data_IF_536886264039
#
_entry.id   IF_536886264039
#
_cell.length_a   1.000
_cell.length_b   1.000
_cell.length_c   1.000
_cell.angle_alpha   90.00
_cell.angle_beta   90.00
_cell.angle_gamma   90.00
#
_symmetry.space_group_name_H-M   'P 1'
#
loop_
_entity.id
_entity.type
_entity.pdbx_description
1 polymer ?
#
# COMPACT_ATOMS: atom_id res chain seq x y z
N UNK A 1 -65.89 -34.16 -13.17
CA UNK A 1 -64.46 -33.85 -12.26
C UNK A 1 -63.24 -34.26 -13.46
N UNK A 2 -62.72 -33.48 -14.28
CA UNK A 2 -61.44 -33.54 -14.80
C UNK A 2 -59.93 -33.49 -14.20
N UNK A 3 -59.74 -34.75 -14.16
CA UNK A 3 -57.81 -34.80 -13.39
C UNK A 3 -57.32 -34.21 -14.77
N UNK A 4 -56.64 -33.38 -14.61
CA UNK A 4 -55.50 -32.91 -15.19
C UNK A 4 -54.35 -33.90 -15.04
N UNK A 5 -53.73 -34.43 -16.21
CA UNK A 5 -52.20 -35.27 -15.92
C UNK A 5 -51.45 -34.57 -15.24
N UNK A 6 -50.73 -35.21 -14.55
CA UNK A 6 -49.50 -34.49 -13.82
C UNK A 6 -48.59 -34.07 -14.50
N UNK A 7 -48.01 -34.79 -15.36
CA UNK A 7 -46.56 -34.71 -16.42
C UNK A 7 -46.56 -33.95 -16.94
N UNK A 8 -48.02 -32.95 -17.58
CA UNK A 8 -48.27 -31.95 -18.51
C UNK A 8 -47.88 -30.47 -18.00
N UNK A 9 -47.68 -30.82 -16.52
CA UNK A 9 -47.62 -29.69 -15.43
C UNK A 9 -46.25 -29.58 -15.60
N UNK A 10 -45.57 -30.53 -15.09
CA UNK A 10 -43.95 -30.51 -14.52
C UNK A 10 -43.08 -30.70 -15.95
N UNK A 11 -43.72 -30.65 -17.52
CA UNK A 11 -43.13 -30.61 -18.26
C UNK A 11 -42.82 -28.89 -19.03
N UNK A 12 -44.09 -28.48 -18.33
CA UNK A 12 -43.91 -26.61 -18.93
C UNK A 12 -43.69 -26.09 -17.69
N UNK A 13 -43.42 -26.34 -16.26
CA UNK A 13 -41.93 -25.97 -15.52
C UNK A 13 -40.78 -26.11 -15.67
N UNK A 14 -40.22 -26.99 -16.07
CA UNK A 14 -38.69 -27.48 -16.91
C UNK A 14 -38.68 -26.66 -18.19
N UNK A 15 -39.57 -25.83 -18.98
CA UNK A 15 -39.03 -25.79 -20.14
C UNK A 15 -39.20 -24.07 -19.93
N UNK A 16 -40.01 -23.57 -19.19
CA UNK A 16 -39.45 -22.13 -18.25
C UNK A 16 -38.20 -21.87 -17.49
N UNK A 17 -37.24 -22.27 -16.89
CA UNK A 17 -36.37 -22.71 -16.65
C UNK A 17 -35.18 -22.58 -17.58
N UNK A 18 -35.15 -23.11 -19.08
CA UNK A 18 -33.80 -22.75 -20.02
C UNK A 18 -33.98 -21.54 -20.70
N UNK A 19 -35.34 -20.49 -20.64
CA UNK A 19 -35.23 -19.12 -21.17
C UNK A 19 -34.64 -18.32 -20.55
N UNK A 20 -33.89 -18.24 -19.69
CA UNK A 20 -33.06 -17.27 -18.74
C UNK A 20 -32.40 -17.27 -18.86
N UNK A 21 -31.27 -16.84 -20.07
CA UNK A 21 -30.02 -16.29 -19.71
C UNK A 21 -29.53 -16.53 -21.50
N UNK A 22 -30.44 -15.13 -22.02
CA UNK A 22 -29.67 -14.32 -23.61
C UNK A 22 -29.49 -13.91 -23.30
N UNK A 23 -29.45 -12.48 -22.13
CA UNK A 23 -28.91 -11.30 -22.64
C UNK A 23 -27.36 -11.24 -23.14
N UNK A 24 -27.30 -11.50 -24.88
CA UNK A 24 -25.77 -10.67 -25.57
C UNK A 24 -25.60 -9.19 -25.62
N UNK A 25 -25.26 -8.53 -24.72
CA UNK A 25 -25.20 -7.49 -24.87
C UNK A 25 -24.45 -7.52 -26.42
N UNK A 26 -24.92 -6.64 -27.39
CA UNK A 26 -24.16 -6.68 -28.82
C UNK A 26 -22.79 -6.23 -28.32
N UNK A 27 -21.59 -7.21 -28.23
CA UNK A 27 -19.89 -6.47 -28.46
C UNK A 27 -20.23 -5.01 -29.52
N UNK A 28 -20.92 -4.29 -29.06
CA UNK A 28 -20.20 -2.71 -29.68
C UNK A 28 -19.04 -2.63 -30.60
N UNK A 29 -17.86 -3.07 -29.78
CA UNK A 29 -16.55 -3.11 -30.62
C UNK A 29 -15.61 -4.57 -31.03
N UNK A 30 -16.86 -5.01 -31.91
CA UNK A 30 -16.73 -6.27 -32.65
C UNK A 30 -15.86 -5.88 -33.84
N UNK A 31 -16.22 -4.90 -34.71
CA UNK A 31 -15.79 -4.52 -35.64
C UNK A 31 -14.35 -3.57 -35.77
N UNK A 32 -14.13 -3.24 -34.25
CA UNK A 32 -12.79 -1.88 -34.05
C UNK A 32 -11.36 -3.20 -34.33
N UNK A 33 -10.96 -1.99 -34.99
CA UNK A 33 -9.60 -2.30 -34.72
C UNK A 33 -8.88 -2.04 -33.43
N UNK A 34 -7.85 -2.94 -33.09
CA UNK A 34 -6.84 -2.69 -31.60
C UNK A 34 -6.38 -1.27 -31.24
N UNK A 35 -6.13 -0.25 -32.63
CA UNK A 35 -5.79 0.90 -32.08
C UNK A 35 -7.11 2.06 -31.58
N UNK A 36 -8.40 1.84 -32.29
CA UNK A 36 -9.51 2.01 -32.05
C UNK A 36 -9.99 2.13 -30.95
N UNK A 37 -9.81 0.63 -30.23
CA UNK A 37 -10.11 0.19 -29.16
C UNK A 37 -9.36 0.83 -28.20
N UNK A 38 -8.30 1.13 -28.07
CA UNK A 38 -6.81 1.90 -27.13
C UNK A 38 -7.18 3.35 -27.07
N UNK A 39 -7.84 4.11 -28.14
CA UNK A 39 -7.92 5.34 -28.49
C UNK A 39 -9.32 5.53 -27.73
N UNK A 40 -10.00 4.58 -27.40
CA UNK A 40 -11.68 4.74 -26.94
C UNK A 40 -11.44 4.50 -25.68
N UNK A 41 -10.37 3.65 -25.17
CA UNK A 41 -10.28 3.51 -23.61
C UNK A 41 -9.31 5.00 -23.05
N UNK A 42 -8.45 5.48 -24.29
CA UNK A 42 -7.89 6.71 -23.34
C UNK A 42 -8.98 7.45 -23.38
N UNK A 43 -9.57 7.73 -24.37
CA UNK A 43 -10.66 8.60 -24.08
C UNK A 43 -11.65 8.35 -22.90
N UNK A 44 -11.80 7.61 -22.28
CA UNK A 44 -12.53 7.40 -21.20
C UNK A 44 -11.52 7.44 -19.53
N UNK A 45 -10.22 7.24 -19.92
CA UNK A 45 -9.64 7.38 -18.53
C UNK A 45 -9.48 8.75 -18.91
N UNK A 46 -9.29 9.97 -20.10
CA UNK A 46 -9.25 11.03 -19.79
C UNK A 46 -10.36 12.06 -19.36
N UNK A 47 -11.22 11.57 -19.72
CA UNK A 47 -12.95 11.67 -18.79
C UNK A 47 -13.05 11.41 -17.44
N UNK A 48 -12.10 10.13 -17.00
CA UNK A 48 -12.33 9.73 -15.79
C UNK A 48 -13.17 8.67 -15.71
N UNK A 49 -13.66 8.60 -16.69
CA UNK A 49 -14.47 7.02 -16.64
C UNK A 49 -13.82 5.51 -16.54
N UNK A 50 -13.23 5.67 -15.54
CA UNK A 50 -11.86 4.48 -15.22
C UNK A 50 -12.81 2.95 -15.44
N UNK A 51 -13.91 3.05 -14.90
CA UNK A 51 -14.89 2.03 -14.94
C UNK A 51 -15.48 1.25 -16.47
N UNK A 52 -15.58 2.19 -17.37
CA UNK A 52 -15.38 2.07 -18.57
C UNK A 52 -14.27 2.06 -19.66
N UNK A 53 -13.55 2.85 -18.92
CA UNK A 53 -11.74 2.12 -19.52
C UNK A 53 -11.35 0.84 -19.22
N UNK A 54 -11.60 0.24 -18.00
CA UNK A 54 -11.17 -1.05 -17.76
C UNK A 54 -11.42 -2.17 -18.52
N UNK A 55 -12.90 -2.56 -19.01
CA UNK A 55 -13.37 -3.50 -20.23
C UNK A 55 -12.87 -3.45 -21.72
N UNK A 56 -12.62 -1.98 -21.89
CA UNK A 56 -11.83 -1.54 -23.65
C UNK A 56 -10.23 -2.04 -23.01
N UNK A 57 -9.56 -1.79 -22.09
CA UNK A 57 -8.25 -2.47 -22.05
C UNK A 57 -8.37 -3.74 -21.93
N UNK A 58 -9.40 -4.29 -21.38
CA UNK A 58 -9.38 -5.92 -21.67
C UNK A 58 -9.59 -6.85 -22.61
N UNK A 59 -10.95 -5.87 -23.40
CA UNK A 59 -11.11 -6.17 -24.97
C UNK A 59 -9.42 -6.60 -26.23
N UNK A 60 -8.41 -5.38 -25.53
CA UNK A 60 -7.61 -4.98 -26.15
C UNK A 60 -6.18 -5.87 -26.33
N UNK A 61 -6.41 -6.13 -24.82
CA UNK A 61 -5.34 -7.15 -24.15
C UNK A 61 -5.41 -8.47 -25.15
N UNK A 62 -7.03 -8.82 -25.05
CA UNK A 62 -7.29 -10.30 -26.18
C UNK A 62 -6.86 -10.23 -27.62
N UNK A 63 -7.42 -8.93 -27.79
CA UNK A 63 -7.11 -9.13 -29.45
C UNK A 63 -5.92 -8.59 -29.96
N UNK A 64 -5.27 -8.30 -28.83
CA UNK A 64 -3.81 -7.36 -29.68
C UNK A 64 -2.99 -8.47 -28.74
N UNK A 65 -3.17 -9.94 -28.41
CA UNK A 65 -2.32 -10.90 -27.48
C UNK A 65 -0.67 -10.52 -28.32
N UNK A 66 0.26 -10.68 -27.51
CA UNK A 66 1.84 -10.84 -27.79
C UNK A 66 2.13 -9.59 -28.56
N UNK A 67 1.08 -8.59 -28.40
CA UNK A 67 2.07 -7.18 -29.20
C UNK A 67 2.06 -6.30 -27.73
N UNK A 68 3.30 -5.27 -28.06
CA UNK A 68 3.64 -4.14 -27.44
C UNK A 68 2.30 -3.68 -26.88
N UNK A 69 1.12 -3.11 -28.39
CA UNK A 69 -0.11 -2.79 -27.61
C UNK A 69 -0.49 -3.46 -26.59
N UNK A 70 -1.07 -4.78 -26.47
CA UNK A 70 -1.73 -5.78 -25.54
C UNK A 70 -0.76 -5.23 -24.05
N UNK A 71 0.65 -5.26 -23.73
CA UNK A 71 1.14 -4.95 -22.76
C UNK A 71 1.49 -3.85 -22.56
N UNK A 72 0.73 -2.07 -22.77
CA UNK A 72 0.51 -1.15 -23.12
C UNK A 72 -1.06 -0.98 -22.09
N UNK A 73 -1.64 -1.73 -22.99
CA UNK A 73 -3.02 -1.82 -22.37
C UNK A 73 -3.10 -2.60 -21.41
N UNK A 74 -2.44 -3.61 -20.61
CA UNK A 74 -1.88 -4.08 -19.45
C UNK A 74 -1.55 -3.13 -18.28
N UNK A 75 -0.61 -2.61 -18.83
CA UNK A 75 -0.65 -1.33 -17.42
C UNK A 75 -1.41 0.00 -17.70
N UNK A 76 -2.12 -0.11 -18.88
CA UNK A 76 -3.15 1.17 -18.26
C UNK A 76 -4.44 0.74 -18.02
N UNK A 77 -4.56 -0.53 -18.05
CA UNK A 77 -5.82 -1.16 -17.25
C UNK A 77 -5.54 -1.21 -15.69
N UNK A 78 -4.03 -1.42 -14.90
CA UNK A 78 -3.36 -1.12 -14.10
C UNK A 78 -3.79 0.03 -13.41
N UNK A 79 -3.73 1.17 -14.16
CA UNK A 79 -3.47 2.34 -13.94
C UNK A 79 -5.33 3.30 -13.76
N UNK A 80 -5.69 2.29 -14.25
CA UNK A 80 -7.69 2.66 -14.56
C UNK A 80 -8.06 1.92 -13.12
N UNK A 81 -7.44 0.88 -12.75
CA UNK A 81 -8.16 0.35 -11.34
C UNK A 81 -7.24 1.01 -10.25
N UNK A 82 -6.42 1.29 -10.32
CA UNK A 82 -5.65 2.44 -9.46
C UNK A 82 -6.69 3.38 -8.94
N UNK A 83 -6.53 4.35 -10.18
CA UNK A 83 -7.79 5.71 -10.00
C UNK A 83 -8.93 5.62 -10.08
N UNK A 84 -9.53 4.11 -9.87
CA UNK A 84 -11.29 3.97 -9.45
C UNK A 84 -11.12 3.71 -8.21
N UNK A 85 -9.92 3.62 -7.60
CA UNK A 85 -9.36 2.56 -5.94
C UNK A 85 -9.48 1.63 -5.74
N UNK A 86 -9.37 0.91 -7.09
CA UNK A 86 -9.64 -0.41 -7.04
C UNK A 86 -8.04 -1.41 -6.96
N UNK A 87 -7.59 -1.01 -5.38
CA UNK A 87 -5.92 -1.15 -5.28
C UNK A 87 -5.74 -2.84 -5.33
N UNK A 88 -6.81 -3.81 -5.10
CA UNK A 88 -6.54 -5.12 -4.95
C UNK A 88 -6.39 -5.55 -6.77
N UNK A 89 -7.09 -5.23 -7.61
CA UNK A 89 -6.72 -5.26 -9.10
C UNK A 89 -5.93 -4.60 -9.53
N UNK A 90 -5.48 -3.80 -9.54
CA UNK A 90 -4.41 -2.66 -9.66
C UNK A 90 -3.13 -4.05 -9.47
N UNK A 91 -2.95 -4.27 -8.15
CA UNK A 91 -1.62 -4.89 -7.72
C UNK A 91 -1.68 -6.06 -8.60
N UNK A 92 -3.01 -6.71 -8.85
CA UNK A 92 -2.94 -7.96 -9.35
C UNK A 92 -2.75 -8.40 -10.90
N UNK A 93 -3.20 -7.17 -11.45
CA UNK A 93 -2.49 -6.63 -13.19
C UNK A 93 -1.36 -6.23 -13.31
N UNK A 94 -0.57 -5.59 -12.35
CA UNK A 94 0.74 -5.18 -12.15
C UNK A 94 1.68 -6.72 -12.24
N UNK A 95 1.29 -7.43 -11.03
CA UNK A 95 2.07 -8.52 -10.79
C UNK A 95 1.99 -9.44 -11.76
N UNK A 96 0.55 -9.28 -12.73
CA UNK A 96 0.45 -10.45 -13.89
C UNK A 96 1.32 -9.96 -14.83
N UNK A 97 1.24 -8.78 -14.98
CA UNK A 97 2.59 -8.26 -16.37
C UNK A 97 3.75 -8.65 -15.78
N UNK A 98 4.44 -7.82 -14.60
CA UNK A 98 5.43 -8.27 -14.70
C UNK A 98 6.02 -10.01 -14.58
N UNK A 99 5.12 -10.67 -13.96
CA UNK A 99 5.58 -12.13 -14.04
C UNK A 99 5.48 -12.75 -15.82
N UNK A 100 4.77 -12.00 -16.70
CA UNK A 100 4.45 -12.07 -18.47
C UNK A 100 5.62 -11.29 -18.61
N UNK A 101 6.03 -10.40 -18.29
CA UNK A 101 6.77 -9.32 -19.32
C UNK A 101 8.19 -9.10 -18.46
N UNK A 102 8.74 -9.83 -17.98
CA UNK A 102 9.69 -9.66 -16.71
C UNK A 102 11.17 -8.91 -18.18
N UNK A 103 11.45 -8.67 -19.39
CA UNK A 103 12.18 -8.15 -19.73
C UNK A 103 11.19 -7.15 -20.36
N UNK A 104 10.48 -6.57 -19.84
CA UNK A 104 9.78 -5.52 -20.69
C UNK A 104 10.35 -3.93 -20.38
N UNK A 105 10.57 -3.03 -21.24
CA UNK A 105 10.97 -1.74 -20.95
C UNK A 105 10.11 -1.18 -20.00
N UNK A 106 8.91 -1.32 -19.94
CA UNK A 106 7.71 -0.66 -18.74
C UNK A 106 8.18 -1.13 -17.56
N UNK A 107 9.04 -1.97 -17.37
CA UNK A 107 9.41 -2.94 -16.07
C UNK A 107 8.98 -1.50 -14.88
N UNK A 108 9.91 -0.87 -14.74
CA UNK A 108 10.36 -0.12 -14.04
C UNK A 108 9.19 1.20 -13.92
N UNK A 109 8.26 1.34 -14.82
CA UNK A 109 7.11 1.89 -14.58
C UNK A 109 5.92 1.15 -13.56
N UNK A 110 6.27 0.00 -14.37
CA UNK A 110 4.79 -1.10 -13.39
C UNK A 110 5.54 -0.79 -11.97
N UNK A 111 6.65 -1.51 -11.84
CA UNK A 111 6.92 -1.41 -10.39
C UNK A 111 6.72 -0.21 -9.73
N UNK A 112 6.83 0.99 -10.34
CA UNK A 112 6.49 2.49 -9.35
C UNK A 112 4.91 2.81 -9.31
N UNK A 113 4.03 2.27 -10.35
CA UNK A 113 3.03 2.11 -10.23
C UNK A 113 2.45 1.07 -9.04
N UNK A 114 2.83 0.16 -8.94
CA UNK A 114 3.09 -0.94 -8.11
C UNK A 114 3.00 -0.26 -6.33
N UNK A 115 4.32 0.63 -5.80
CA UNK A 115 4.44 1.36 -5.23
C UNK A 115 3.69 2.10 -4.97
N UNK A 116 3.09 2.98 -5.78
CA UNK A 116 2.23 3.95 -5.49
C UNK A 116 0.95 3.53 -4.94
N UNK A 117 0.11 2.21 -5.73
CA UNK A 117 -0.83 1.54 -5.46
C UNK A 117 -1.19 1.39 -3.83
N UNK A 118 0.44 0.82 -3.54
CA UNK A 118 0.49 0.69 -1.92
C UNK A 118 0.93 1.74 -1.44
N UNK A 119 1.20 2.91 -1.94
CA UNK A 119 1.86 3.89 -1.24
C UNK A 119 0.29 4.69 -0.33
N UNK A 120 0.38 5.33 0.32
CA UNK A 120 -0.96 6.05 1.71
C UNK A 120 -0.01 7.25 1.89
N UNK A 121 -0.24 8.80 1.35
CA UNK A 121 0.16 9.70 2.00
C UNK A 121 0.20 9.92 3.17
N UNK A 122 -1.01 9.44 3.73
CA UNK A 122 -1.35 9.62 5.38
C UNK A 122 -0.96 9.37 6.16
N UNK A 123 0.17 8.13 6.20
CA UNK A 123 0.66 7.73 7.31
C UNK A 123 1.76 8.72 8.23
N UNK A 124 1.83 9.61 7.86
CA UNK A 124 2.89 10.94 8.40
C UNK A 124 2.46 11.61 9.14
N UNK A 125 1.52 12.76 8.56
CA UNK A 125 1.60 14.13 9.52
C UNK A 125 -0.05 14.38 9.93
N UNK A 126 -1.03 13.59 8.87
CA UNK A 126 -2.50 13.13 9.27
C UNK A 126 -3.06 12.39 10.43
N UNK A 127 -2.76 11.28 10.33
CA UNK A 127 -2.80 9.97 11.09
C UNK A 127 -2.87 11.02 12.77
N UNK A 128 -1.99 11.37 12.93
CA UNK A 128 -1.62 12.10 14.36
C UNK A 128 -3.02 13.08 14.70
N UNK A 129 -3.67 13.48 13.49
CA UNK A 129 -4.64 14.66 14.14
C UNK A 129 -6.08 13.63 13.94
N UNK A 130 -6.24 12.41 12.92
CA UNK A 130 -7.38 11.79 12.92
C UNK A 130 -7.48 10.94 13.74
N UNK A 131 -6.40 10.31 15.08
CA UNK A 131 -6.93 9.22 15.97
C UNK A 131 -6.86 7.35 15.21
N UNK A 132 -6.94 7.66 13.96
CA UNK A 132 -6.68 6.50 13.28
C UNK A 132 -5.65 5.32 13.87
N UNK A 133 -5.97 4.69 14.56
CA UNK A 133 -4.91 3.46 14.56
C UNK A 133 -4.39 2.91 13.15
N UNK A 134 -3.36 2.75 13.41
CA UNK A 134 -2.50 2.32 11.99
C UNK A 134 -2.85 0.61 12.18
N UNK A 135 -4.01 0.31 11.50
CA UNK A 135 -3.92 -0.63 11.02
C UNK A 135 -2.95 -1.94 10.72
N UNK A 136 -2.96 -3.36 10.86
CA UNK A 136 -1.83 -4.03 10.46
C UNK A 136 -1.81 -3.77 9.31
N UNK A 137 -2.92 -3.93 8.60
CA UNK A 137 -3.04 -3.78 6.55
C UNK A 137 -2.80 -2.11 6.17
N UNK A 138 -2.70 -1.16 7.18
CA UNK A 138 -1.99 0.10 6.55
C UNK A 138 -0.58 -0.07 7.26
N UNK A 139 0.18 -1.25 7.69
CA UNK A 139 1.44 -1.70 7.77
C UNK A 139 2.08 -2.41 6.46
N UNK A 140 1.07 -3.36 6.12
CA UNK A 140 1.36 -4.48 5.18
C UNK A 140 1.59 -3.46 3.75
N UNK A 141 0.29 -2.65 3.96
CA UNK A 141 0.26 -1.75 1.95
C UNK A 141 1.70 -0.79 2.51
N UNK A 142 2.41 -0.47 3.78
CA UNK A 142 3.13 0.40 3.30
C UNK A 142 4.51 -0.58 3.18
N UNK A 143 4.91 -1.50 3.39
CA UNK A 143 5.64 -2.44 3.35
C UNK A 143 6.00 -3.27 1.62
N UNK A 144 4.44 -3.40 1.12
CA UNK A 144 4.53 -3.97 0.12
C UNK A 144 4.90 -2.55 -0.91
N UNK A 145 4.36 -1.27 -0.63
CA UNK A 145 5.20 -0.49 -1.42
C UNK A 145 6.60 -0.01 -0.88
N UNK A 146 7.35 -0.19 0.18
CA UNK A 146 8.42 -0.47 0.25
C UNK A 146 9.82 -0.75 -0.64
N UNK A 147 9.09 -2.23 -0.86
CA UNK A 147 9.65 -3.53 -1.36
C UNK A 147 9.37 -3.04 -3.21
N UNK A 148 8.21 -2.40 -3.59
CA UNK A 148 8.22 -2.44 -5.05
C UNK A 148 8.99 -1.23 -4.96
N UNK A 149 9.41 -0.19 -4.55
CA UNK A 149 9.97 0.75 -4.87
C UNK A 149 11.49 0.69 -4.77
N UNK A 150 11.85 -0.24 -3.77
CA UNK A 150 13.16 -0.50 -3.45
C UNK A 150 13.79 -1.37 -4.55
N UNK A 151 12.59 -2.30 -5.49
CA UNK A 151 13.14 -3.03 -6.29
C UNK A 151 13.25 -2.28 -7.67
N UNK A 152 12.50 -1.03 -7.99
CA UNK A 152 12.93 -0.46 -8.76
C UNK A 152 14.32 0.55 -8.39
N UNK A 153 14.26 0.98 -7.64
CA UNK A 153 15.47 2.14 -7.41
C UNK A 153 17.03 1.05 -7.96
N UNK A 154 16.85 0.01 -7.41
CA UNK A 154 17.86 -1.40 -7.28
C UNK A 154 18.16 -1.75 -8.65
N UNK A 155 16.85 -2.15 -9.27
CA UNK A 155 17.08 -2.97 -10.68
C UNK A 155 17.33 -1.70 -11.78
N UNK A 156 16.62 -0.43 -11.39
CA UNK A 156 16.49 0.54 -12.30
C UNK A 156 17.11 1.88 -11.85
N UNK A 157 17.82 2.00 -11.41
CA UNK A 157 18.51 3.03 -10.57
C UNK A 157 18.49 4.23 -11.93
N UNK A 158 18.52 4.51 -13.44
CA UNK A 158 18.46 5.83 -13.80
C UNK A 158 17.31 5.70 -14.42
N UNK A 159 16.12 5.24 -14.10
CA UNK A 159 14.57 5.42 -14.35
C UNK A 159 14.33 6.80 -13.72
N UNK A 160 13.50 7.09 -14.64
CA UNK A 160 13.00 8.88 -14.20
C UNK A 160 12.37 8.49 -12.86
N UNK A 161 11.62 7.73 -12.39
CA UNK A 161 11.14 7.46 -11.65
C UNK A 161 11.72 6.63 -10.21
N UNK A 162 13.38 6.52 -10.39
CA UNK A 162 14.18 6.57 -9.03
C UNK A 162 14.45 7.51 -8.00
N UNK A 163 14.07 8.57 -8.65
CA UNK A 163 14.29 9.81 -7.57
C UNK A 163 13.18 10.18 -6.32
N UNK A 164 11.82 9.62 -7.47
CA UNK A 164 10.80 10.07 -6.47
C UNK A 164 10.46 8.86 -5.69
N UNK A 165 10.97 7.44 -5.98
CA UNK A 165 10.92 6.53 -5.45
C UNK A 165 11.49 6.16 -3.82
N UNK A 166 13.26 6.87 -4.32
CA UNK A 166 13.45 6.78 -2.63
C UNK A 166 13.25 7.88 -1.68
N UNK A 167 12.75 9.13 -2.26
CA UNK A 167 12.06 9.90 -1.17
C UNK A 167 10.44 9.16 -0.63
N UNK A 168 9.93 8.36 -1.50
CA UNK A 168 9.07 7.87 -0.84
C UNK A 168 9.26 6.89 0.07
N UNK A 169 10.59 5.71 -0.44
CA UNK A 169 10.84 5.06 1.02
C UNK A 169 11.65 5.52 2.10
N UNK A 170 12.26 6.80 1.81
CA UNK A 170 12.34 7.17 3.46
C UNK A 170 10.92 7.67 4.07
N UNK A 171 10.14 8.63 3.46
CA UNK A 171 9.20 8.72 3.85
C UNK A 171 7.91 7.32 4.41
N UNK A 172 8.43 6.18 4.06
CA UNK A 172 7.72 5.06 4.51
C UNK A 172 8.40 4.72 5.52
N UNK A 173 9.46 4.37 5.43
CA UNK A 173 10.81 3.86 6.75
C UNK A 173 9.92 4.94 7.95
N UNK A 174 10.27 6.40 7.43
CA UNK A 174 9.90 7.21 9.36
C UNK A 174 8.83 7.17 9.59
N UNK A 175 7.77 6.79 8.74
CA UNK A 175 6.29 6.44 9.37
C UNK A 175 6.55 5.00 9.84
N UNK A 176 6.86 3.96 9.29
CA UNK A 176 7.13 2.63 10.43
C UNK A 176 7.30 3.10 11.44
N UNK A 177 8.79 3.86 11.78
CA UNK A 177 9.28 3.86 12.76
C UNK A 177 9.09 4.59 14.12
N UNK A 178 8.19 5.55 13.44
CA UNK A 178 6.98 6.79 14.61
C UNK A 178 6.00 5.65 15.17
N UNK A 179 5.61 5.04 14.39
CA UNK A 179 4.37 4.12 14.83
C UNK A 179 4.81 2.99 15.95
N UNK A 180 6.31 2.34 15.82
CA UNK A 180 6.52 1.19 16.68
C UNK A 180 7.06 2.53 17.99
N UNK A 181 7.48 3.91 17.54
CA UNK A 181 7.83 4.24 18.67
C UNK A 181 6.31 5.27 19.50
N UNK A 182 5.49 5.78 18.83
CA UNK A 182 4.15 6.08 19.25
C UNK A 182 3.42 4.71 20.48
N UNK A 183 4.01 3.66 19.81
CA UNK A 183 3.26 2.48 20.70
C UNK A 183 3.83 1.65 21.74
N UNK A 184 5.27 2.32 21.64
CA UNK A 184 6.59 1.83 22.88
C UNK A 184 6.48 3.36 24.02
N UNK A 185 5.71 4.00 23.54
CA UNK A 185 5.48 5.65 24.06
C UNK A 185 4.20 5.08 25.14
N UNK A 186 2.77 4.55 24.27
CA UNK A 186 1.70 4.19 25.13
C UNK A 186 1.97 3.12 25.83
N UNK A 187 2.70 1.83 25.61
CA UNK A 187 2.93 1.23 26.75
C UNK A 187 3.77 1.85 27.95
N UNK A 188 4.53 2.36 27.68
CA UNK A 188 5.78 3.23 28.79
C UNK A 188 4.65 3.77 29.92
N UNK A 189 3.94 4.88 29.33
CA UNK A 189 3.26 5.93 29.72
C UNK A 189 2.04 4.69 31.05
N UNK A 190 1.78 3.53 30.52
CA UNK A 190 0.63 2.71 31.57
C UNK A 190 1.62 1.66 32.21
N UNK A 191 2.59 2.00 32.54
CA UNK A 191 3.82 0.52 33.37
C UNK A 191 4.09 -0.40 32.21
N UNK A 192 3.74 -0.59 31.18
CA UNK A 192 3.44 -2.14 30.39
C UNK A 192 5.26 -2.26 30.33
N UNK A 193 6.16 -1.88 30.78
CA UNK A 193 7.74 -2.06 30.34
C UNK A 193 8.71 -2.74 29.57
N UNK A 194 7.88 -3.92 29.74
CA UNK A 194 8.31 -5.03 29.04
C UNK A 194 8.07 -5.02 27.56
N UNK A 195 6.75 -4.33 27.39
CA UNK A 195 6.02 -4.33 25.85
C UNK A 195 6.45 -2.89 25.53
N UNK A 196 6.98 -1.72 25.99
CA UNK A 196 7.59 -0.97 25.82
C UNK A 196 9.03 -1.10 25.44
N UNK A 197 9.96 -2.07 26.03
CA UNK A 197 11.07 -1.97 25.53
C UNK A 197 11.36 -2.93 23.92
N UNK A 198 10.24 -3.98 24.04
CA UNK A 198 9.60 -4.96 23.05
C UNK A 198 10.14 -3.95 21.69
N UNK A 199 8.62 -3.18 21.53
CA UNK A 199 8.73 -2.13 20.88
C UNK A 199 9.51 -1.14 20.25
N UNK A 200 10.19 -0.41 21.18
CA UNK A 200 11.83 0.30 21.12
C UNK A 200 12.62 -0.51 20.36
N UNK A 201 12.61 -1.85 20.82
CA UNK A 201 13.77 -2.99 20.31
C UNK A 201 13.28 -2.71 18.85
N UNK A 202 12.45 -3.33 18.34
CA UNK A 202 11.57 -3.45 16.74
C UNK A 202 12.27 -1.95 16.04
N UNK A 203 11.72 -1.05 16.60
CA UNK A 203 12.24 0.88 16.24
C UNK A 203 13.88 0.29 15.64
N UNK A 204 14.42 0.58 16.36
CA UNK A 204 16.30 0.24 16.77
C UNK A 204 16.48 -1.02 15.99
N UNK A 205 15.99 -2.27 15.98
CA UNK A 205 16.43 -2.99 14.91
C UNK A 205 16.10 -3.07 13.50
N UNK A 206 14.64 -2.66 13.04
CA UNK A 206 14.38 -2.81 11.47
C UNK A 206 14.27 -1.28 10.97
N UNK A 207 14.48 -0.18 11.58
CA UNK A 207 14.23 1.35 10.67
C UNK A 207 15.68 2.02 11.39
N UNK A 208 16.85 1.83 10.36
CA UNK A 208 18.17 2.79 10.72
C UNK A 208 17.42 4.15 10.15
N UNK A 209 19.08 5.00 11.10
CA UNK A 209 18.73 6.28 10.28
C UNK A 209 17.98 7.47 10.18
N UNK A 210 16.62 7.46 10.88
CA UNK A 210 15.04 7.83 10.72
C UNK A 210 15.10 8.78 12.55
N UNK A 211 14.56 9.80 12.35
CA UNK A 211 14.45 10.83 13.69
C UNK A 211 14.19 10.17 14.74
N UNK A 212 12.53 8.92 14.87
CA UNK A 212 12.21 8.40 15.53
C UNK A 212 13.22 7.58 16.53
N UNK A 213 14.29 7.37 16.27
CA UNK A 213 14.92 6.06 17.00
C UNK A 213 15.75 6.97 18.32
N UNK A 214 15.52 8.27 18.28
CA UNK A 214 16.31 8.99 19.75
C UNK A 214 15.07 8.83 20.69
N UNK A 215 13.52 8.84 20.42
CA UNK A 215 12.69 8.79 21.31
C UNK A 215 12.98 7.22 21.70
N UNK A 216 12.81 5.99 20.79
CA UNK A 216 12.97 4.85 20.61
C UNK A 216 14.17 4.35 22.15
N UNK A 217 15.06 4.85 21.54
CA UNK A 217 16.06 4.43 22.35
C UNK A 217 15.82 5.24 24.25
N UNK A 218 15.65 6.32 24.27
CA UNK A 218 15.21 6.88 25.25
C UNK A 218 14.19 6.08 26.20
N UNK A 219 13.06 5.53 25.70
CA UNK A 219 11.98 4.94 26.18
C UNK A 219 12.59 3.45 26.56
N UNK A 220 13.03 2.96 25.82
CA UNK A 220 14.39 1.56 26.47
C UNK A 220 15.34 1.83 27.36
N UNK A 221 15.70 3.13 27.38
CA UNK A 221 16.50 3.83 28.43
C UNK A 221 15.60 3.82 30.20
N UNK A 222 14.14 4.53 29.89
CA UNK A 222 13.58 4.75 31.01
C UNK A 222 12.82 3.25 31.28
N UNK A 223 12.43 2.11 30.32
CA UNK A 223 12.02 1.49 30.29
C UNK A 223 12.85 -0.18 31.56
N UNK A 224 13.89 -0.03 31.07
CA UNK A 224 15.16 -1.03 31.65
C UNK A 224 15.60 -0.30 33.59
N UNK A 225 15.43 1.35 33.00
CA UNK A 225 15.27 1.78 34.81
C UNK A 225 14.25 1.89 35.73
N UNK A 226 13.25 1.55 35.33
CA UNK A 226 11.86 1.18 35.76
C UNK A 226 11.97 0.10 36.18
N UNK A 227 12.45 -0.96 35.48
CA UNK A 227 12.64 -2.64 35.88
C UNK A 227 14.09 -3.00 36.52
N UNK A 228 14.46 -1.75 37.05
CA UNK A 228 16.12 -1.89 37.51
C UNK A 228 16.72 -2.64 37.04
N UNK A 229 17.04 -3.05 35.58
CA UNK A 229 17.97 -3.69 34.79
C UNK A 229 19.05 -2.62 34.34
N UNK A 230 19.76 -2.31 35.55
CA UNK A 230 21.15 -1.60 35.31
C UNK A 230 21.89 -1.29 34.32
N UNK A 231 22.80 -2.77 34.01
CA UNK A 231 23.43 -2.97 33.25
C UNK A 231 22.93 -2.77 31.70
N UNK A 232 21.40 -2.99 31.28
CA UNK A 232 20.86 -2.97 29.95
C UNK A 232 20.49 -1.47 29.85
N UNK A 233 20.14 -0.67 30.76
CA UNK A 233 20.03 0.38 30.80
C UNK A 233 21.43 1.01 30.62
N UNK A 234 22.44 1.35 30.94
CA UNK A 234 23.54 2.11 31.44
C UNK A 234 24.68 1.64 29.65
N UNK A 235 24.01 0.22 29.29
CA UNK A 235 23.96 -0.04 27.88
C UNK A 235 23.82 1.28 26.49
N UNK A 236 21.98 1.01 27.13
CA UNK A 236 21.53 2.10 25.91
C UNK A 236 21.98 3.44 26.00
N UNK A 237 22.22 3.52 27.21
CA UNK A 237 22.90 5.31 27.89
C UNK A 237 23.70 5.47 26.61
N UNK A 238 24.64 4.46 26.80
CA UNK A 238 26.57 4.69 26.35
C UNK A 238 25.72 5.14 24.67
N UNK A 239 24.90 4.11 24.00
CA UNK A 239 24.45 4.76 22.96
C UNK A 239 23.72 5.32 22.63
N UNK A 240 22.92 6.38 23.31
CA UNK A 240 22.24 7.57 23.31
C UNK A 240 23.10 8.55 23.43
N UNK A 241 24.22 8.67 24.15
CA UNK A 241 25.33 9.53 24.45
C UNK A 241 26.36 10.01 23.17
N UNK A 242 26.36 8.41 22.63
CA UNK A 242 27.09 8.43 21.47
C UNK A 242 26.63 8.99 19.73
N UNK A 243 25.50 8.63 19.95
CA UNK A 243 24.46 8.86 18.62
C UNK A 243 23.78 9.97 18.79
N UNK A 244 23.40 10.41 19.89
CA UNK A 244 22.58 11.95 19.93
C UNK A 244 22.81 12.22 20.97
N UNK A 245 23.91 13.17 21.34
CA UNK A 245 24.68 13.68 22.21
C UNK A 245 24.37 15.18 22.57
N UNK A 246 23.39 15.68 21.51
CA UNK A 246 22.50 16.47 21.74
C UNK A 246 21.21 16.68 22.03
N UNK A 247 20.45 15.26 22.43
CA UNK A 247 19.44 14.79 22.71
C UNK A 247 18.48 15.86 23.73
N UNK A 248 17.41 16.45 22.86
CA UNK A 248 16.87 16.78 24.09
C UNK A 248 16.32 16.11 25.17
N UNK A 249 15.77 14.71 25.49
CA UNK A 249 15.68 13.42 25.79
C UNK A 249 16.49 13.31 27.47
N UNK A 250 18.29 13.95 26.81
CA UNK A 250 19.02 13.25 27.94
C UNK A 250 18.53 14.90 29.03
N UNK A 251 18.25 15.97 28.33
CA UNK A 251 17.98 17.30 29.43
C UNK A 251 16.48 17.25 30.04
N UNK A 252 15.83 16.92 28.76
CA UNK A 252 14.21 17.55 29.43
C UNK A 252 13.04 16.41 29.46
N UNK A 253 14.26 14.93 29.29
CA UNK A 253 12.99 13.76 29.08
C UNK A 253 11.79 13.96 28.14
N UNK A 254 10.48 13.13 28.02
CA UNK A 254 9.47 13.68 27.76
C UNK A 254 8.71 14.97 27.15
N UNK A 255 9.27 15.84 28.62
CA UNK A 255 8.91 17.21 28.57
C UNK A 255 9.24 18.83 27.50
N UNK A 256 10.73 17.77 26.95
CA UNK A 256 11.27 18.61 26.23
C UNK A 256 10.24 18.63 24.56
N UNK A 257 9.65 17.48 24.02
CA UNK A 257 8.83 17.82 23.54
C UNK A 257 7.34 18.47 23.56
N UNK A 258 7.46 19.33 23.85
CA UNK A 258 6.16 19.83 24.22
C UNK A 258 5.05 19.91 23.18
N UNK A 259 4.09 20.03 23.32
CA UNK A 259 3.33 19.55 22.11
C UNK A 259 2.61 21.32 22.21
N UNK A 260 3.16 21.54 20.66
CA UNK A 260 2.37 22.65 20.65
C UNK A 260 1.29 22.97 21.19
N UNK A 261 1.28 24.89 21.35
CA UNK A 261 0.54 25.27 22.38
C UNK A 261 -1.04 25.51 22.01
N UNK A 262 -1.25 25.38 20.68
CA UNK A 262 -2.26 25.10 19.79
C UNK A 262 -2.83 23.49 20.21
N UNK A 263 -2.26 22.24 20.83
CA UNK A 263 -3.11 21.21 21.16
C UNK A 263 -3.47 21.14 22.28
N UNK A 264 -4.67 21.93 22.17
CA UNK A 264 -5.60 21.85 23.33
C UNK A 264 -6.95 20.80 23.74
N UNK A 265 -6.52 19.87 22.71
CA UNK A 265 -7.73 19.00 22.44
C UNK A 265 -7.01 17.53 22.13
#
# INVERSE_FOLDING_TARGET
MLRAPLPLVSALLLAGLLAGCSSTTEDKTAGWSPNRIYSEAQDEMNSGAFDKAVPLFEKLEGRAAGTPLAQQAQIDKAYAHYKAGEKAQAVATLDRFMKLHPASPAMDYALYLKGLVNFNDNLGLFSFISRQDLSERDQKAAKDSFEAFSELVTRFPQSRYAQDASQRMTYIVNSLAQYEVHVARYYYQRGAYVAAIGRSQVALADYQGVPALEEALYILIQSYDALGMTQLRDDARRVMDKSYPQSAYITGGFKAKSDPWWKFW
#
